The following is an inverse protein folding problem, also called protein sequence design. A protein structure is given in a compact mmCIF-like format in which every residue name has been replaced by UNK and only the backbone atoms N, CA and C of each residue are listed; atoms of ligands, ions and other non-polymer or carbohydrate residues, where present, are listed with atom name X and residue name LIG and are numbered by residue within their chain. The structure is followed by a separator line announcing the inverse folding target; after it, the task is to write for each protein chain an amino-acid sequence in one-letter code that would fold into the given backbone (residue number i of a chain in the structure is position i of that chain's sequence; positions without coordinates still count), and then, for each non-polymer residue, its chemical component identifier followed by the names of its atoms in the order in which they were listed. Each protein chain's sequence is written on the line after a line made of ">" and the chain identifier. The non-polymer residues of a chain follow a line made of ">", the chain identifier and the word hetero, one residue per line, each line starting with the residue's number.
data_IF_135194456049
#
_entry.id   IF_135194456049
#
_cell.length_a   1.000
_cell.length_b   1.000
_cell.length_c   1.000
_cell.angle_alpha   90.00
_cell.angle_beta   90.00
_cell.angle_gamma   90.00
#
_symmetry.space_group_name_H-M   'P 1'
#
loop_
_entity.id
_entity.type
_entity.pdbx_description
1 polymer ?
#
# COMPACT_ATOMS: atom_id res chain seq x y z
N UNK A 1 -21.19 -32.84 38.05
CA UNK A 1 -19.65 -33.35 38.43
C UNK A 1 -18.71 -33.18 37.13
N UNK A 2 -17.63 -32.51 37.45
CA UNK A 2 -16.78 -31.58 36.63
C UNK A 2 -16.21 -32.44 35.82
N UNK A 3 -15.85 -32.38 34.36
CA UNK A 3 -14.37 -31.93 33.84
C UNK A 3 -14.68 -31.20 32.56
N UNK A 4 -14.01 -30.38 32.60
CA UNK A 4 -12.39 -29.78 32.84
C UNK A 4 -11.77 -30.00 31.46
N UNK A 5 -11.43 -29.08 30.51
CA UNK A 5 -10.50 -28.84 30.10
C UNK A 5 -9.81 -29.29 28.87
N UNK A 6 -9.45 -29.42 27.42
CA UNK A 6 -8.29 -28.87 27.54
C UNK A 6 -7.75 -27.85 25.95
N UNK A 7 -7.54 -26.46 26.62
CA UNK A 7 -6.91 -26.08 25.20
C UNK A 7 -5.31 -26.71 25.02
N UNK A 8 -5.45 -26.86 23.67
CA UNK A 8 -4.06 -27.08 23.16
C UNK A 8 -3.77 -25.88 21.97
N UNK A 9 -2.76 -25.71 21.89
CA UNK A 9 -2.17 -24.88 21.23
C UNK A 9 -2.34 -25.49 19.79
N UNK A 10 -3.05 -24.38 18.58
CA UNK A 10 -2.73 -24.12 17.07
C UNK A 10 -1.54 -22.86 16.78
N UNK A 11 -0.94 -22.57 17.88
CA UNK A 11 0.27 -21.54 17.63
C UNK A 11 1.66 -22.55 17.10
N UNK A 12 1.61 -23.75 16.89
CA UNK A 12 2.58 -24.43 16.13
C UNK A 12 2.69 -24.35 14.38
N UNK A 13 1.41 -24.20 14.12
CA UNK A 13 1.05 -24.38 12.59
C UNK A 13 1.18 -23.31 11.77
N UNK A 14 1.23 -22.31 12.21
CA UNK A 14 1.39 -20.70 11.59
C UNK A 14 2.98 -20.97 11.74
N UNK A 15 3.65 -21.17 12.21
CA UNK A 15 4.93 -21.05 12.33
C UNK A 15 5.93 -21.99 11.17
N UNK A 16 4.95 -23.09 10.99
CA UNK A 16 5.75 -23.81 10.02
C UNK A 16 5.50 -23.51 8.91
N UNK A 17 4.14 -22.73 8.71
CA UNK A 17 3.54 -22.51 7.09
C UNK A 17 4.77 -21.10 6.82
N UNK A 18 4.90 -20.15 7.65
CA UNK A 18 5.62 -19.36 8.05
C UNK A 18 7.38 -19.93 7.35
N UNK A 19 8.11 -20.68 7.95
CA UNK A 19 9.19 -20.92 7.98
C UNK A 19 9.45 -22.06 6.47
N UNK A 20 7.93 -22.45 6.20
CA UNK A 20 8.50 -23.35 5.01
C UNK A 20 7.98 -22.66 4.18
N UNK A 21 7.46 -21.34 4.26
CA UNK A 21 7.84 -20.10 2.86
C UNK A 21 8.94 -19.62 2.73
N UNK A 22 9.58 -19.52 4.05
CA UNK A 22 10.89 -18.83 4.27
C UNK A 22 12.59 -19.70 3.66
N UNK A 23 11.53 -20.78 4.00
CA UNK A 23 12.92 -22.06 3.64
C UNK A 23 12.84 -22.41 2.07
N UNK A 24 11.79 -22.16 1.04
CA UNK A 24 11.33 -22.59 -0.13
C UNK A 24 11.94 -21.32 -0.60
N UNK A 25 12.74 -20.51 -0.28
CA UNK A 25 13.32 -19.16 -0.64
C UNK A 25 14.51 -19.21 -0.87
N UNK A 26 15.12 -20.07 0.24
CA UNK A 26 17.00 -20.15 0.72
C UNK A 26 17.47 -21.27 0.10
N UNK A 27 16.62 -22.33 -0.86
CA UNK A 27 17.50 -24.00 -1.14
C UNK A 27 17.75 -23.80 -2.54
N UNK A 28 16.97 -23.06 -3.59
CA UNK A 28 17.71 -22.85 -4.83
C UNK A 28 18.46 -21.71 -5.23
N UNK A 29 19.86 -21.59 -4.89
CA UNK A 29 20.41 -20.70 -5.72
C UNK A 29 21.88 -20.99 -4.65
N UNK A 30 22.59 -22.60 -4.31
CA UNK A 30 23.80 -22.73 -4.00
C UNK A 30 25.02 -21.92 -5.83
N UNK A 31 25.54 -21.17 -5.68
CA UNK A 31 26.53 -20.67 -6.42
C UNK A 31 26.40 -19.44 -7.24
N UNK A 32 25.65 -18.49 -6.78
CA UNK A 32 25.89 -17.02 -7.22
C UNK A 32 25.72 -16.19 -6.19
N UNK A 33 26.89 -15.67 -6.30
CA UNK A 33 27.74 -14.28 -5.59
C UNK A 33 26.74 -13.38 -5.93
N UNK A 34 25.66 -12.73 -4.81
CA UNK A 34 24.79 -11.83 -4.79
C UNK A 34 25.63 -11.22 -5.47
N UNK A 35 25.70 -10.73 -6.54
CA UNK A 35 25.26 -9.29 -7.09
C UNK A 35 25.08 -7.79 -6.64
N UNK A 36 26.18 -7.02 -6.67
CA UNK A 36 25.72 -5.83 -5.43
C UNK A 36 24.52 -5.45 -6.20
N UNK A 37 23.30 -5.26 -5.05
CA UNK A 37 22.16 -4.49 -5.52
C UNK A 37 22.41 -3.45 -6.92
N UNK A 38 21.66 -3.75 -7.71
CA UNK A 38 21.57 -2.46 -8.77
C UNK A 38 21.28 -1.65 -8.06
N UNK A 39 22.01 -0.04 -7.57
CA UNK A 39 21.67 1.07 -6.68
C UNK A 39 20.06 1.63 -7.41
N UNK A 40 19.21 1.71 -6.63
CA UNK A 40 17.78 1.66 -7.16
C UNK A 40 18.08 2.90 -7.78
N UNK A 41 17.75 3.79 -9.13
CA UNK A 41 18.23 5.07 -9.34
C UNK A 41 17.28 5.66 -8.44
N UNK A 42 18.17 6.86 -8.04
CA UNK A 42 17.76 7.38 -6.74
C UNK A 42 16.70 8.16 -7.07
N UNK A 43 15.58 8.06 -6.39
CA UNK A 43 14.54 9.09 -7.15
C UNK A 43 14.26 10.33 -7.01
N UNK A 44 14.00 10.96 -8.15
CA UNK A 44 14.03 12.44 -8.29
C UNK A 44 12.68 12.89 -7.52
N UNK A 45 11.49 12.40 -6.48
CA UNK A 45 10.59 12.67 -5.72
C UNK A 45 11.23 12.38 -4.50
N UNK A 46 11.21 13.36 -3.82
CA UNK A 46 11.74 13.29 -2.23
C UNK A 46 10.40 12.14 -1.58
N UNK A 47 11.04 11.78 -0.65
CA UNK A 47 10.38 11.12 -0.10
C UNK A 47 9.12 11.66 1.15
N UNK A 48 8.30 11.53 1.11
CA UNK A 48 7.04 11.53 2.08
C UNK A 48 7.59 11.51 3.85
N UNK A 49 7.24 13.03 4.24
CA UNK A 49 7.61 13.64 5.71
C UNK A 49 7.13 12.32 6.82
N UNK A 50 7.61 11.83 7.79
CA UNK A 50 7.37 11.44 8.64
C UNK A 50 6.48 11.93 9.54
N UNK A 51 5.40 11.69 10.60
CA UNK A 51 4.71 12.17 11.73
C UNK A 51 5.21 11.93 12.56
N UNK A 52 5.78 12.98 13.43
CA UNK A 52 5.53 12.33 15.21
C UNK A 52 4.76 13.03 15.97
N UNK A 53 4.31 12.70 17.27
CA UNK A 53 3.65 12.81 17.89
C UNK A 53 4.34 12.33 19.44
N UNK A 54 4.05 13.69 20.26
CA UNK A 54 4.39 13.40 21.91
C UNK A 54 3.14 12.52 22.28
N UNK A 55 1.50 12.57 21.78
CA UNK A 55 0.89 12.38 22.79
C UNK A 55 -0.06 11.62 21.59
N UNK A 56 0.03 10.51 21.03
CA UNK A 56 -0.81 9.61 19.79
C UNK A 56 -2.11 9.91 20.63
N UNK A 57 -2.73 9.76 21.55
CA UNK A 57 -3.90 9.42 21.96
C UNK A 57 -4.89 10.63 21.99
N UNK A 58 -4.21 11.69 21.79
CA UNK A 58 -4.89 13.40 21.97
C UNK A 58 -5.13 14.02 21.07
N UNK A 59 -4.05 13.44 20.03
CA UNK A 59 -3.98 13.72 18.79
C UNK A 59 -4.65 13.63 17.55
N UNK A 60 -4.71 14.58 16.34
CA UNK A 60 -5.71 13.50 15.38
C UNK A 60 -4.81 13.69 14.17
N UNK A 61 -4.21 12.10 14.90
CA UNK A 61 -2.97 11.60 13.77
C UNK A 61 -3.41 11.32 12.33
N UNK A 62 -4.66 11.19 11.75
CA UNK A 62 -4.95 10.97 10.72
C UNK A 62 -4.84 12.23 9.95
N UNK A 63 -5.14 13.41 10.39
CA UNK A 63 -5.20 14.78 10.07
C UNK A 63 -3.92 14.95 9.83
N UNK A 64 -2.97 15.39 10.74
CA UNK A 64 -1.18 15.17 10.74
C UNK A 64 -0.98 14.09 9.46
N UNK A 65 -0.99 13.53 9.23
CA UNK A 65 -0.39 12.46 7.73
C UNK A 65 -0.94 13.06 6.85
N UNK A 66 -2.31 13.57 6.72
CA UNK A 66 -3.44 14.45 5.49
C UNK A 66 -2.52 15.44 5.24
N UNK A 67 -2.49 16.09 6.27
CA UNK A 67 -1.31 17.33 6.09
C UNK A 67 0.09 17.53 5.51
N UNK A 68 0.82 16.73 5.98
CA UNK A 68 2.31 16.23 5.51
C UNK A 68 2.65 15.60 3.95
N UNK A 69 1.48 14.08 4.17
CA UNK A 69 1.76 13.58 3.32
C UNK A 69 0.54 13.44 1.62
N UNK A 70 -0.16 14.76 1.46
CA UNK A 70 -1.11 14.59 0.54
C UNK A 70 -0.39 14.44 -0.77
N UNK A 71 0.65 14.89 -1.12
CA UNK A 71 1.48 14.74 -2.17
C UNK A 71 2.02 13.72 -2.82
N UNK A 72 1.89 12.40 -1.91
CA UNK A 72 2.05 11.35 -2.21
C UNK A 72 0.99 10.55 -3.03
N UNK A 73 -0.45 10.85 -2.85
CA UNK A 73 -1.58 10.12 -2.57
C UNK A 73 -2.48 11.01 -4.12
N UNK A 74 -2.74 10.15 -5.20
CA UNK A 74 -3.48 10.59 -6.34
C UNK A 74 -5.08 10.26 -6.41
N UNK A 75 -5.90 10.51 -7.48
CA UNK A 75 -6.86 9.75 -7.34
C UNK A 75 -6.66 8.63 -8.81
N UNK A 76 -7.32 7.85 -8.97
CA UNK A 76 -7.05 7.02 -10.41
C UNK A 76 -8.66 7.31 -10.95
N UNK A 77 -9.08 7.34 -12.07
CA UNK A 77 -9.69 7.56 -12.59
C UNK A 77 -10.26 6.48 -13.58
N UNK A 78 -11.07 5.48 -14.38
CA UNK A 78 -11.30 4.89 -15.10
C UNK A 78 -13.13 5.21 -15.47
N UNK A 79 -13.19 4.28 -17.26
CA UNK A 79 -14.65 4.90 -17.04
C UNK A 79 -15.51 4.13 -16.43
N UNK A 80 -16.06 4.75 -15.44
CA UNK A 80 -17.23 4.49 -14.46
C UNK A 80 -16.66 3.65 -13.67
N UNK A 81 -15.79 3.96 -13.02
CA UNK A 81 -14.54 3.43 -12.13
C UNK A 81 -13.60 4.41 -11.37
N UNK A 82 -13.43 4.47 -10.48
CA UNK A 82 -12.75 5.57 -9.65
C UNK A 82 -12.48 4.92 -8.42
N UNK A 83 -10.84 5.50 -8.10
CA UNK A 83 -10.32 4.99 -6.56
C UNK A 83 -9.21 5.68 -6.38
N UNK A 84 -8.46 5.50 -5.93
CA UNK A 84 -7.24 6.15 -5.19
C UNK A 84 -5.71 5.67 -5.59
N UNK A 85 -4.66 5.61 -5.60
CA UNK A 85 -3.12 5.65 -5.32
C UNK A 85 -2.28 6.05 -4.85
N UNK A 86 -1.29 5.77 -4.65
CA UNK A 86 0.02 5.77 -3.86
C UNK A 86 1.21 6.16 -4.77
N UNK A 87 1.70 7.39 -4.83
CA UNK A 87 3.23 7.62 -5.54
C UNK A 87 4.59 7.07 -4.82
N UNK A 88 4.40 5.80 -4.93
CA UNK A 88 5.30 4.97 -4.79
C UNK A 88 7.10 5.11 -4.75
N UNK A 89 6.93 5.85 -6.22
CA UNK A 89 8.46 5.79 -6.20
C UNK A 89 8.37 6.68 -7.81
N UNK A 90 9.65 7.34 -8.18
CA UNK A 90 9.88 7.54 -9.08
C UNK A 90 11.12 8.38 -9.69
N UNK A 91 11.55 7.78 -11.18
CA UNK A 91 12.85 8.86 -11.86
C UNK A 91 12.91 9.56 -12.51
N UNK A 92 13.84 10.15 -13.25
CA UNK A 92 13.86 11.26 -14.44
C UNK A 92 12.82 11.43 -15.50
N UNK A 93 12.48 10.04 -15.92
CA UNK A 93 11.37 9.52 -17.04
C UNK A 93 9.83 9.02 -16.58
N UNK A 94 9.92 8.67 -15.40
CA UNK A 94 8.40 8.04 -15.42
C UNK A 94 8.50 8.29 -13.60
N UNK A 95 7.30 8.14 -13.29
CA UNK A 95 6.59 8.16 -11.95
C UNK A 95 5.74 7.03 -11.95
N UNK A 96 5.85 6.22 -10.96
CA UNK A 96 5.32 4.56 -10.36
C UNK A 96 4.43 4.55 -9.39
N UNK A 97 2.89 4.76 -10.06
CA UNK A 97 1.58 4.68 -8.98
C UNK A 97 0.70 3.36 -8.62
N UNK A 98 1.23 3.03 -7.72
CA UNK A 98 0.45 1.75 -7.17
C UNK A 98 -1.55 2.40 -6.94
N UNK A 99 -2.32 1.04 -7.50
CA UNK A 99 -3.64 1.05 -7.22
C UNK A 99 -3.91 -0.35 -7.19
N UNK A 100 -5.17 -0.57 -6.87
CA UNK A 100 -5.87 -1.44 -6.62
C UNK A 100 -6.12 -2.21 -7.85
N UNK A 101 -6.34 -3.15 -8.90
CA UNK A 101 -6.53 -3.59 -9.75
C UNK A 101 -7.58 -3.26 -10.32
N UNK A 102 -8.71 -4.22 -9.72
CA UNK A 102 -10.48 -3.63 -9.97
C UNK A 102 -10.27 -1.47 -10.25
N UNK A 103 -9.91 -0.83 -9.64
CA UNK A 103 -9.80 0.11 -9.68
C UNK A 103 -9.98 0.93 -11.41
N UNK A 104 -8.75 0.09 -12.50
CA UNK A 104 -8.63 0.45 -13.33
C UNK A 104 -9.81 -0.47 -14.39
N UNK A 105 -11.27 -0.79 -14.11
CA UNK A 105 -12.15 -1.26 -14.66
C UNK A 105 -11.28 -2.12 -16.00
N UNK A 106 -12.23 -1.78 -17.14
CA UNK A 106 -11.80 -2.56 -17.99
C UNK A 106 -10.68 -2.75 -19.03
N UNK A 107 -10.05 -3.54 -19.13
CA UNK A 107 -9.13 -3.62 -20.64
C UNK A 107 -9.28 -2.26 -21.71
N UNK A 108 -8.54 -1.49 -21.89
CA UNK A 108 -8.18 -0.68 -22.89
C UNK A 108 -9.49 1.28 -22.84
N UNK A 109 -9.79 0.95 -21.44
CA UNK A 109 -10.22 1.95 -20.77
C UNK A 109 -9.01 3.27 -20.69
N UNK A 110 -9.48 4.10 -20.84
CA UNK A 110 -8.57 5.65 -20.52
C UNK A 110 -8.50 5.84 -18.80
N UNK A 111 -7.50 5.64 -18.59
CA UNK A 111 -7.06 5.49 -17.21
C UNK A 111 -6.51 7.23 -16.89
N UNK A 112 -6.86 7.98 -15.60
CA UNK A 112 -6.53 9.05 -15.40
C UNK A 112 -5.49 9.13 -14.42
N UNK A 113 -4.17 9.85 -13.75
CA UNK A 113 -4.19 10.16 -12.27
C UNK A 113 -4.06 11.04 -12.29
N UNK A 114 -4.87 11.75 -11.13
CA UNK A 114 -5.35 13.11 -10.82
C UNK A 114 -4.43 13.21 -9.36
N UNK A 115 -3.22 14.00 -9.58
CA UNK A 115 -2.62 14.58 -8.59
C UNK A 115 -3.08 15.51 -7.61
N UNK A 116 -2.41 15.47 -6.37
CA UNK A 116 -2.68 16.05 -5.23
C UNK A 116 -3.32 17.69 -5.13
N UNK A 117 -2.51 18.09 -6.00
CA UNK A 117 -2.37 19.72 -6.71
C UNK A 117 -3.64 19.83 -7.80
N UNK A 118 -3.98 18.98 -8.31
CA UNK A 118 -5.26 18.70 -9.46
C UNK A 118 -4.58 18.73 -10.70
N UNK A 119 -3.08 18.85 -10.98
CA UNK A 119 -2.93 18.39 -12.46
C UNK A 119 -3.33 16.90 -12.87
N UNK A 120 -3.61 16.69 -14.08
CA UNK A 120 -4.35 15.12 -14.22
C UNK A 120 -3.44 14.80 -15.13
N UNK A 121 -2.79 13.57 -15.45
CA UNK A 121 -2.13 12.81 -16.81
C UNK A 121 -3.33 11.95 -17.20
N UNK A 122 -3.37 11.44 -18.57
CA UNK A 122 -3.90 10.10 -18.90
C UNK A 122 -2.90 9.34 -19.11
N UNK A 123 -2.90 8.25 -17.99
CA UNK A 123 -1.67 6.91 -18.03
C UNK A 123 -2.13 6.42 -19.09
N UNK A 124 -1.55 5.80 -20.29
CA UNK A 124 -1.50 4.75 -21.76
C UNK A 124 -0.64 3.63 -20.69
N UNK A 125 0.40 3.60 -19.50
CA UNK A 125 0.90 2.21 -19.25
C UNK A 125 0.66 1.75 -18.40
N UNK A 126 -0.49 0.47 -18.10
CA UNK A 126 -0.45 0.08 -16.66
C UNK A 126 -0.22 -1.16 -16.73
N UNK A 127 0.06 -1.95 -15.65
CA UNK A 127 0.65 -3.14 -15.54
C UNK A 127 -0.36 -3.91 -14.07
N UNK A 128 -0.98 -5.03 -14.28
CA UNK A 128 -1.76 -6.23 -13.32
C UNK A 128 -1.41 -6.87 -12.57
N UNK A 129 -0.73 -6.77 -11.36
CA UNK A 129 0.05 -8.28 -11.03
C UNK A 129 -1.33 -9.28 -11.11
N UNK A 130 -0.86 -10.55 -11.92
CA UNK A 130 -1.18 -11.13 -12.11
C UNK A 130 -2.28 -11.79 -10.74
N UNK A 131 -2.41 -12.20 -9.88
CA UNK A 131 -2.27 -12.95 -8.72
C UNK A 131 -2.63 -11.68 -7.57
N UNK A 132 -2.24 -10.74 -7.53
CA UNK A 132 -3.12 -9.60 -6.34
C UNK A 132 -4.04 -8.38 -7.12
N UNK A 133 -4.74 -7.83 -6.20
CA UNK A 133 -5.27 -6.51 -6.34
C UNK A 133 -4.46 -5.88 -6.25
N UNK A 134 -3.47 -5.64 -7.03
CA UNK A 134 -2.18 -4.27 -7.52
C UNK A 134 -2.16 -4.21 -8.79
N UNK A 135 -1.74 -3.06 -9.09
CA UNK A 135 -1.44 -2.47 -10.41
C UNK A 135 -0.82 -1.25 -10.53
N UNK A 136 0.40 -1.02 -11.17
CA UNK A 136 1.33 -0.18 -11.25
C UNK A 136 1.07 0.39 -12.74
N UNK A 137 0.74 1.68 -12.36
CA UNK A 137 0.31 2.88 -13.43
C UNK A 137 1.95 4.01 -13.49
N UNK A 138 2.32 3.77 -14.83
CA UNK A 138 3.76 4.44 -15.19
C UNK A 138 3.14 6.04 -15.82
N UNK A 139 3.51 6.90 -15.38
CA UNK A 139 3.32 8.60 -15.55
C UNK A 139 4.77 8.88 -16.04
N UNK A 140 4.23 9.47 -17.86
CA UNK A 140 5.32 10.35 -17.59
C UNK A 140 6.16 11.35 -17.24
N UNK A 141 7.24 11.77 -16.44
CA UNK A 141 7.78 13.16 -16.03
C UNK A 141 7.18 14.29 -17.13
N UNK A 142 7.62 13.79 -17.98
CA UNK A 142 7.55 15.09 -19.77
C UNK A 142 5.82 15.07 -19.64
N UNK A 143 4.86 14.70 -19.22
CA UNK A 143 3.39 15.04 -19.21
C UNK A 143 3.30 15.63 -18.51
N UNK A 144 4.30 16.17 -17.10
CA UNK A 144 4.07 16.67 -15.53
C UNK A 144 5.09 18.09 -15.69
N UNK A 145 4.51 19.56 -15.62
CA UNK A 145 4.91 20.68 -15.45
C UNK A 145 5.88 20.41 -14.07
N UNK A 146 6.94 21.13 -14.15
CA UNK A 146 8.10 20.85 -13.20
C UNK A 146 7.53 21.50 -11.49
N UNK A 147 6.55 22.84 -11.73
CA UNK A 147 5.95 23.24 -10.69
C UNK A 147 5.00 22.58 -10.27
N UNK A 148 4.32 21.38 -10.80
CA UNK A 148 3.56 20.33 -10.05
C UNK A 148 3.93 19.44 -9.13
N UNK A 149 4.96 18.83 -10.20
CA UNK A 149 6.15 17.75 -9.80
C UNK A 149 6.70 17.99 -8.30
N UNK A 150 7.00 19.40 -8.45
CA UNK A 150 7.84 19.90 -6.83
C UNK A 150 6.95 19.69 -5.44
N UNK A 151 5.58 19.83 -5.90
CA UNK A 151 4.38 19.34 -4.66
C UNK A 151 4.56 17.82 -4.27
N UNK A 152 5.06 16.93 -5.71
CA UNK A 152 4.74 15.64 -4.96
C UNK A 152 5.79 14.79 -4.04
N UNK A 153 5.26 13.87 -3.64
CA UNK A 153 6.57 13.15 -2.83
C UNK A 153 6.22 11.38 -2.99
N UNK A 154 7.16 10.56 -2.51
CA UNK A 154 6.99 9.46 -3.38
C UNK A 154 6.69 8.67 -1.00
N UNK A 155 5.70 7.90 -1.38
CA UNK A 155 5.63 6.94 0.21
C UNK A 155 7.02 6.94 1.03
N UNK A 156 7.14 7.04 2.25
CA UNK A 156 8.02 6.67 3.52
C UNK A 156 7.87 5.10 3.31
N UNK A 157 8.79 4.04 3.36
CA UNK A 157 8.85 2.63 3.74
C UNK A 157 10.12 2.32 4.99
N UNK A 158 9.71 2.00 5.97
CA UNK A 158 10.72 1.03 6.51
C UNK A 158 10.33 -0.32 6.99
N UNK A 159 11.29 -0.56 6.58
CA UNK A 159 11.04 -2.80 6.73
C UNK A 159 11.56 -3.29 8.03
N UNK A 160 12.09 -2.43 8.82
CA UNK A 160 12.50 -2.94 9.88
C UNK A 160 11.13 -2.57 10.50
N UNK A 161 10.78 -1.71 10.88
CA UNK A 161 9.34 -1.38 11.34
C UNK A 161 8.40 -2.20 10.95
N UNK A 162 8.70 -2.49 9.61
CA UNK A 162 7.70 -3.49 8.60
C UNK A 162 7.34 -4.88 9.41
N UNK A 163 8.53 -5.11 9.95
CA UNK A 163 8.69 -6.52 10.02
C UNK A 163 8.52 -6.92 11.35
N UNK A 164 8.42 -5.93 12.25
CA UNK A 164 7.51 -5.96 13.67
C UNK A 164 6.07 -5.49 13.86
N UNK A 165 5.63 -5.52 12.97
CA UNK A 165 3.68 -4.86 12.66
C UNK A 165 3.23 -6.49 13.56
N UNK A 166 2.39 -5.99 14.56
CA UNK A 166 1.61 -7.28 15.08
C UNK A 166 -0.11 -7.03 14.90
N UNK A 167 -0.94 -7.67 15.41
CA UNK A 167 -2.58 -7.31 15.51
C UNK A 167 -2.43 -6.60 17.17
N UNK A 168 -3.59 -5.54 16.83
CA UNK A 168 -3.51 -4.55 17.73
C UNK A 168 -2.92 -2.79 17.62
N UNK A 169 -1.62 -2.99 16.61
CA UNK A 169 -1.33 -1.84 16.40
C UNK A 169 -1.89 -0.93 15.94
N UNK A 170 -1.86 0.55 16.28
CA UNK A 170 -2.60 1.44 15.60
C UNK A 170 -2.49 1.78 13.95
N UNK A 171 -2.90 1.97 13.20
CA UNK A 171 -3.21 2.48 11.78
C UNK A 171 -3.48 3.44 11.40
N UNK A 172 -2.93 4.43 9.81
CA UNK A 172 -4.26 5.40 9.83
C UNK A 172 -3.79 4.79 7.80
N UNK A 173 -5.85 4.45 7.41
CA UNK A 173 -5.85 4.60 6.01
C UNK A 173 -6.21 5.43 5.32
N UNK A 174 -5.96 5.83 4.40
CA UNK A 174 -5.87 7.07 3.56
C UNK A 174 -6.32 6.71 2.00
N UNK A 175 -7.59 7.30 1.51
CA UNK A 175 -7.95 7.42 0.72
C UNK A 175 -7.48 8.68 -0.45
N UNK A 176 -8.42 8.94 -1.34
CA UNK A 176 -8.28 10.34 -2.17
C UNK A 176 -9.49 10.87 -2.91
N UNK A 177 -10.59 9.76 -2.87
CA UNK A 177 -12.29 9.89 -3.43
C UNK A 177 -12.93 11.25 -4.10
N UNK A 178 -12.46 12.17 -2.98
CA UNK A 178 -13.09 13.48 -2.81
C UNK A 178 -12.05 14.87 -3.53
N UNK A 179 -11.16 14.19 -3.00
CA UNK A 179 -10.05 14.86 -3.62
C UNK A 179 -8.64 14.24 -2.91
N UNK A 180 -7.57 14.38 -3.57
CA UNK A 180 -6.18 13.36 -3.26
C UNK A 180 -5.89 13.64 -2.15
N UNK A 181 -5.57 12.93 -1.15
CA UNK A 181 -5.29 12.62 0.20
C UNK A 181 -6.56 13.04 0.86
N UNK A 182 -7.83 12.88 0.40
CA UNK A 182 -8.97 13.37 1.40
C UNK A 182 -8.83 12.02 1.63
N UNK A 183 -9.72 11.72 3.14
CA UNK A 183 -10.21 11.03 3.61
C UNK A 183 -9.03 9.99 4.38
N UNK A 184 -8.50 10.72 5.40
CA UNK A 184 -7.92 9.80 6.22
C UNK A 184 -8.49 9.07 7.40
N UNK A 185 -8.16 7.84 7.68
CA UNK A 185 -8.59 7.00 9.04
C UNK A 185 -7.90 6.53 9.98
N UNK A 186 -7.98 6.78 11.41
CA UNK A 186 -7.02 6.43 11.91
C UNK A 186 -8.17 4.55 12.47
N UNK A 187 -7.55 3.55 12.49
CA UNK A 187 -7.47 2.58 12.47
C UNK A 187 -6.80 1.40 13.93
N UNK A 188 -7.27 -0.08 13.32
CA UNK A 188 -6.32 -1.08 14.34
C UNK A 188 -6.43 -2.58 13.19
N UNK A 189 -5.27 -2.43 13.06
CA UNK A 189 -4.41 -3.80 12.51
C UNK A 189 -5.14 -5.19 13.73
N UNK A 190 -5.69 -5.98 12.61
CA UNK A 190 -6.96 -6.96 13.37
C UNK A 190 -5.81 -8.51 13.02
N UNK A 191 -5.31 -8.14 11.99
CA UNK A 191 -4.09 -9.65 11.21
C UNK A 191 -3.42 -9.02 10.75
N UNK A 192 -1.61 -9.22 10.68
CA UNK A 192 -0.69 -8.75 9.99
C UNK A 192 -0.72 -10.00 8.54
N UNK A 193 -1.60 -10.91 8.59
CA UNK A 193 -1.23 -12.26 7.69
C UNK A 193 -2.23 -13.27 7.75
N UNK A 194 -3.58 -12.85 6.73
CA UNK A 194 -4.65 -13.79 7.34
C UNK A 194 -4.88 -14.21 5.44
N UNK A 195 -5.48 -15.24 4.91
CA UNK A 195 -5.65 -15.70 3.95
C UNK A 195 -7.17 -15.33 3.35
N UNK A 196 -7.61 -13.79 2.41
CA UNK A 196 -9.00 -14.19 2.17
C UNK A 196 -9.37 -14.45 0.83
N UNK A 197 -10.46 -15.40 0.97
CA UNK A 197 -11.17 -16.06 -0.23
C UNK A 197 -11.49 -15.21 -1.49
N UNK A 198 -11.82 -13.89 -0.76
CA UNK A 198 -12.84 -13.27 -1.48
C UNK A 198 -11.33 -12.54 -3.02
N UNK A 199 -10.25 -12.35 -1.99
CA UNK A 199 -8.60 -11.98 -3.17
C UNK A 199 -7.81 -13.24 -3.36
N UNK A 200 -8.51 -14.21 -2.71
CA UNK A 200 -7.11 -15.30 -3.21
C UNK A 200 -5.89 -15.26 -2.88
N UNK A 201 -6.03 -13.98 -1.74
CA UNK A 201 -4.58 -13.65 -1.66
C UNK A 201 -4.26 -13.93 0.12
N UNK A 202 -2.77 -13.20 0.37
CA UNK A 202 -2.69 -13.03 1.79
C UNK A 202 -2.90 -11.71 1.90
N UNK A 203 -3.55 -11.00 2.81
CA UNK A 203 -4.06 -10.15 3.37
C UNK A 203 -3.45 -9.11 4.70
N UNK A 204 -3.51 -7.98 5.13
CA UNK A 204 -3.55 -7.36 5.93
C UNK A 204 -5.32 -7.36 6.16
N UNK A 205 -5.69 -7.53 7.43
CA UNK A 205 -6.90 -7.29 7.96
C UNK A 205 -6.90 -6.07 9.02
N UNK A 206 -7.77 -4.96 8.90
CA UNK A 206 -7.89 -3.59 9.63
C UNK A 206 -8.96 -3.32 10.17
N UNK A 207 -9.27 -2.51 10.94
CA UNK A 207 -10.84 -2.31 11.80
C UNK A 207 -10.40 -0.85 11.71
N UNK A 208 -11.49 0.23 10.29
CA UNK A 208 -11.32 1.62 10.33
C UNK A 208 -12.76 1.99 9.53
N UNK A 209 -12.79 3.09 9.64
CA UNK A 209 -14.04 3.44 8.92
C UNK A 209 -13.86 3.16 7.38
N UNK A 210 -15.16 2.05 6.31
CA UNK A 210 -14.86 1.66 5.19
C UNK A 210 -16.03 2.93 4.42
N UNK A 211 -15.35 3.75 3.29
CA UNK A 211 -15.65 4.77 2.40
C UNK A 211 -15.02 4.13 0.92
N UNK A 212 -16.10 4.12 0.10
CA UNK A 212 -16.12 3.77 -1.49
C UNK A 212 -15.20 5.38 -1.92
N UNK A 213 -13.86 4.33 -2.78
CA UNK A 213 -13.32 5.19 -3.82
C UNK A 213 -11.78 5.49 -2.63
N UNK A 214 -11.89 4.60 -2.01
CA UNK A 214 -10.52 4.14 -0.83
C UNK A 214 -9.77 3.01 -1.53
N UNK A 215 -10.26 2.66 -2.10
CA UNK A 215 -9.40 1.68 -2.97
C UNK A 215 -8.78 1.81 -3.66
N UNK A 216 -7.18 1.50 -3.57
CA UNK A 216 -5.88 1.53 -4.11
C UNK A 216 -5.36 3.23 -3.34
N UNK A 217 -5.58 3.25 -2.13
CA UNK A 217 -5.23 4.21 -0.95
C UNK A 217 -4.12 3.51 -0.54
N UNK A 218 -3.50 3.57 0.69
CA UNK A 218 -2.43 3.26 1.37
C UNK A 218 -2.85 3.51 2.84
N UNK A 219 -2.12 2.17 3.62
CA UNK A 219 -2.01 1.67 4.99
C UNK A 219 -0.70 2.44 5.50
N UNK A 220 -0.52 3.47 6.35
CA UNK A 220 0.23 3.76 7.19
C UNK A 220 -0.09 3.17 9.05
N UNK A 221 1.65 2.87 9.23
CA UNK A 221 1.64 2.82 10.67
C UNK A 221 1.49 4.29 11.15
N UNK A 222 1.73 4.56 12.37
CA UNK A 222 1.39 6.12 13.19
C UNK A 222 2.32 7.05 12.73
N UNK A 223 3.70 6.55 12.31
CA UNK A 223 4.54 7.60 11.91
C UNK A 223 4.18 8.10 10.47
N UNK A 224 3.68 7.14 10.08
CA UNK A 224 3.56 7.64 8.60
C UNK A 224 4.02 6.93 7.03
N UNK A 225 4.76 5.67 8.07
CA UNK A 225 5.35 4.56 6.62
C UNK A 225 4.22 3.83 6.20
N UNK A 226 4.12 3.35 4.83
CA UNK A 226 3.39 2.96 4.01
C UNK A 226 3.84 1.57 4.62
N UNK A 227 2.99 0.93 4.89
CA UNK A 227 2.56 -0.78 4.88
C UNK A 227 1.97 -1.65 4.07
N UNK A 228 1.55 -0.91 3.35
CA UNK A 228 0.49 -2.15 2.41
C UNK A 228 -0.79 -0.76 1.40
N UNK A 229 -1.03 -1.50 0.75
CA UNK A 229 -2.19 -0.93 -0.24
C UNK A 229 -3.59 -1.72 0.15
N UNK A 230 -4.54 -0.30 0.40
CA UNK A 230 -6.05 -1.24 0.60
C UNK A 230 -6.66 -1.39 -0.62
N UNK A 231 -7.10 -2.58 -1.02
CA UNK A 231 -7.79 -2.83 -1.96
C UNK A 231 -9.49 -3.19 -1.19
N UNK A 232 -9.72 -3.15 -0.34
CA UNK A 232 -11.37 -2.85 -0.18
C UNK A 232 -11.74 -3.00 1.14
N UNK A 233 -12.91 -3.21 1.37
CA UNK A 233 -13.70 -2.99 2.85
C UNK A 233 -15.02 -3.69 2.80
N UNK A 234 -16.24 -3.87 3.70
CA UNK A 234 -17.37 -4.26 4.27
C UNK A 234 -17.71 -2.99 4.80
N UNK A 235 -19.16 -3.08 5.08
CA UNK A 235 -20.06 -2.01 5.83
C UNK A 235 -19.77 -2.03 6.88
N UNK A 236 -18.91 -3.30 7.29
CA UNK A 236 -18.96 -3.58 8.97
C UNK A 236 -17.30 -2.42 9.23
N UNK A 237 -16.83 -1.96 8.48
CA UNK A 237 -15.49 -1.32 8.75
C UNK A 237 -14.19 -2.20 8.89
N UNK A 238 -14.33 -3.44 8.36
CA UNK A 238 -13.41 -4.38 8.22
C UNK A 238 -12.74 -4.45 6.40
N UNK A 239 -11.60 -4.04 6.66
CA UNK A 239 -10.55 -3.27 5.50
C UNK A 239 -9.64 -4.65 5.27
N UNK A 240 -9.51 -4.72 4.13
CA UNK A 240 -8.38 -6.32 3.49
C UNK A 240 -7.21 -4.76 2.69
N UNK A 241 -5.94 -5.23 2.66
CA UNK A 241 -4.74 -4.48 2.08
C UNK A 241 -4.22 -4.82 1.86
N UNK A 242 -3.20 -5.26 0.62
CA UNK A 242 -2.34 -6.09 0.28
C UNK A 242 -0.88 -5.57 1.00
N UNK A 243 -0.25 -6.89 1.88
CA UNK A 243 0.70 -6.60 3.16
C UNK A 243 1.76 -6.20 1.75
N UNK A 244 2.81 -4.65 2.08
CA UNK A 244 3.96 -4.12 1.56
C UNK A 244 4.66 -5.17 1.43
N UNK A 245 5.36 -6.43 1.82
CA UNK A 245 5.93 -7.63 1.35
C UNK A 245 5.54 -8.10 -0.13
N UNK A 246 4.50 -8.24 -0.62
CA UNK A 246 3.90 -8.68 -1.37
C UNK A 246 4.00 -7.79 -2.64
N UNK A 247 3.61 -6.30 -2.33
CA UNK A 247 4.07 -5.24 -3.58
C UNK A 247 5.41 -5.36 -4.19
N UNK A 248 5.88 -5.29 -2.78
CA UNK A 248 7.82 -5.44 -3.13
C UNK A 248 8.33 -5.99 -4.11
N UNK A 249 7.78 -7.83 -3.73
CA UNK A 249 8.00 -8.89 -4.68
C UNK A 249 7.27 -8.57 -5.93
N UNK A 250 6.17 -8.47 -6.26
CA UNK A 250 5.87 -7.54 -7.42
C UNK A 250 6.64 -6.69 -7.99
N UNK A 251 6.62 -5.57 -7.57
CA UNK A 251 7.51 -4.29 -7.82
C UNK A 251 9.10 -4.60 -7.99
N UNK A 252 9.82 -5.60 -7.80
CA UNK A 252 10.78 -6.11 -8.25
C UNK A 252 11.05 -7.26 -9.46
N UNK A 253 9.78 -8.03 -9.45
CA UNK A 253 9.70 -8.68 -10.62
C UNK A 253 9.64 -7.88 -11.98
N UNK A 254 9.39 -6.27 -11.54
CA UNK A 254 9.03 -5.84 -13.28
C UNK A 254 10.11 -5.09 -13.23
N UNK A 255 10.86 -5.05 -12.47
CA UNK A 255 12.38 -3.78 -12.51
C UNK A 255 13.69 -4.70 -12.53
#
# INVERSE_FOLDING_TARGET
>A
MIKKGMIVLAGAFLLAAAIFFFQRFYVEEEGKAYGESNPAKESVLPQASLIFSENPEEENLAGMLQEETSGMMVQVLARGSGGSGILYNGDENELTVLTAAHVLGQENESVWVVFADGWAVECQVYEKAADADLAFLSVPVSDIPKEHLETYCRAAVDKESYDFLEAGDGVIVMGSYGGPGENAYEGTLQETWVYLEDFSQYMMLIKAPAVQGMSGGGVFDLNGHFIGLLCGGNENGELAALPLALIEAEYEEQN
#
